data_IF_671959715380
#
_entry.id   IF_671959715380
#
_cell.length_a   1.000
_cell.length_b   1.000
_cell.length_c   1.000
_cell.angle_alpha   90.00
_cell.angle_beta   90.00
_cell.angle_gamma   90.00
#
_symmetry.space_group_name_H-M   'P 1'
#
loop_
_entity.id
_entity.type
_entity.pdbx_description
1 polymer ?
#
# COMPACT_ATOMS: atom_id res chain seq x y z
N UNK A 1 14.50 -34.93 30.13
CA UNK A 1 13.04 -35.06 30.64
C UNK A 1 12.92 -36.91 30.42
N UNK A 2 12.00 -37.13 30.90
CA UNK A 2 11.45 -38.68 30.23
C UNK A 2 10.90 -38.67 29.20
N UNK A 3 11.69 -39.62 28.11
CA UNK A 3 10.93 -39.78 26.84
C UNK A 3 10.71 -41.42 26.44
N UNK A 4 8.85 -41.95 26.22
CA UNK A 4 8.66 -43.11 25.85
C UNK A 4 9.35 -43.39 24.22
N UNK A 5 9.97 -44.63 24.37
CA UNK A 5 10.44 -45.02 23.27
C UNK A 5 9.80 -45.96 22.14
N UNK A 6 9.97 -46.32 20.96
CA UNK A 6 9.05 -47.04 20.10
C UNK A 6 8.21 -48.08 20.42
N UNK A 7 9.01 -48.41 21.53
CA UNK A 7 8.43 -50.30 22.64
C UNK A 7 7.93 -49.56 23.70
N UNK A 8 7.31 -48.38 24.20
CA UNK A 8 6.86 -47.79 25.10
C UNK A 8 7.34 -47.66 26.37
N UNK A 9 9.22 -48.05 26.27
CA UNK A 9 10.01 -48.20 27.43
C UNK A 9 10.31 -46.25 27.78
N UNK A 10 10.19 -46.10 29.01
CA UNK A 10 10.94 -44.54 29.56
C UNK A 10 12.49 -44.49 29.45
N UNK A 11 12.68 -43.40 28.95
CA UNK A 11 14.39 -43.04 29.00
C UNK A 11 14.41 -42.00 29.49
N UNK A 12 15.24 -41.65 30.02
CA UNK A 12 16.29 -40.27 30.17
C UNK A 12 16.68 -40.03 29.45
N UNK A 13 15.79 -38.57 29.09
CA UNK A 13 16.80 -37.87 27.30
C UNK A 13 17.50 -36.44 27.79
N UNK A 14 18.14 -36.27 26.86
CA UNK A 14 18.03 -34.87 26.43
C UNK A 14 17.64 -33.77 25.41
N UNK A 15 16.59 -33.22 25.66
CA UNK A 15 15.69 -32.53 24.76
C UNK A 15 16.72 -31.22 24.43
N UNK A 16 17.28 -31.51 23.24
CA UNK A 16 18.64 -30.28 22.83
C UNK A 16 17.99 -29.70 21.31
N UNK A 17 17.34 -28.29 21.52
CA UNK A 17 16.89 -27.75 20.34
C UNK A 17 17.54 -26.39 20.11
N UNK A 18 18.12 -25.90 18.99
CA UNK A 18 18.69 -24.43 19.01
C UNK A 18 17.98 -24.08 17.39
N UNK A 19 18.46 -22.77 17.86
CA UNK A 19 17.64 -21.86 15.96
C UNK A 19 19.03 -21.73 15.04
N UNK A 20 18.43 -22.17 14.19
CA UNK A 20 19.49 -21.21 12.65
C UNK A 20 18.48 -20.39 11.79
N UNK A 21 19.25 -19.37 11.66
CA UNK A 21 18.45 -17.93 11.11
C UNK A 21 19.79 -17.09 10.23
N UNK A 22 19.13 -17.25 8.72
CA UNK A 22 19.53 -16.67 7.61
C UNK A 22 18.77 -16.27 7.00
N UNK A 23 19.01 -15.33 5.81
CA UNK A 23 17.53 -14.37 5.12
C UNK A 23 17.34 -15.24 4.43
N UNK A 24 17.44 -17.17 4.04
CA UNK A 24 16.66 -17.65 3.59
C UNK A 24 16.18 -18.72 3.90
N UNK A 25 16.27 -19.29 5.13
CA UNK A 25 15.86 -20.31 5.87
C UNK A 25 16.23 -20.22 7.20
N UNK A 26 15.03 -20.90 8.04
CA UNK A 26 14.65 -20.37 9.21
C UNK A 26 15.00 -21.89 9.84
N UNK A 27 15.56 -22.52 10.39
CA UNK A 27 15.24 -23.91 11.03
C UNK A 27 15.18 -24.21 12.42
N UNK A 28 14.98 -24.99 13.36
CA UNK A 28 15.10 -25.37 14.18
C UNK A 28 14.95 -27.13 14.87
N UNK A 29 16.33 -27.48 14.46
CA UNK A 29 17.08 -28.92 14.74
C UNK A 29 16.90 -29.39 15.93
N UNK A 30 15.95 -30.32 16.15
CA UNK A 30 15.53 -30.85 17.83
C UNK A 30 16.20 -32.03 17.60
N UNK A 31 16.98 -32.79 18.35
CA UNK A 31 17.40 -33.92 19.05
C UNK A 31 17.12 -34.59 20.12
N UNK A 32 16.42 -35.53 20.38
CA UNK A 32 16.08 -36.49 21.32
C UNK A 32 17.21 -37.62 21.66
N UNK A 33 18.38 -36.92 23.08
CA UNK A 33 18.91 -38.12 23.22
C UNK A 33 19.27 -38.67 24.12
N UNK A 34 19.47 -40.36 24.00
CA UNK A 34 19.77 -40.99 25.28
C UNK A 34 20.71 -40.19 26.28
N UNK A 35 20.27 -40.25 27.42
CA UNK A 35 21.24 -39.26 28.33
C UNK A 35 21.99 -40.30 28.94
N UNK A 36 21.95 -41.50 28.82
CA UNK A 36 23.51 -42.04 29.40
C UNK A 36 24.13 -43.09 28.43
N UNK A 37 23.58 -43.17 26.97
CA UNK A 37 24.26 -43.62 26.03
C UNK A 37 25.09 -42.38 25.00
N UNK A 38 24.15 -41.35 24.92
CA UNK A 38 24.34 -40.42 23.74
C UNK A 38 24.03 -40.73 22.22
N UNK A 39 23.22 -42.25 22.18
CA UNK A 39 22.64 -41.99 21.23
C UNK A 39 20.90 -40.82 21.19
N UNK A 40 21.37 -40.60 19.39
CA UNK A 40 20.30 -39.83 19.03
C UNK A 40 19.08 -40.91 18.82
N UNK A 41 18.03 -40.95 19.70
CA UNK A 41 16.99 -41.83 19.52
C UNK A 41 15.77 -40.80 18.77
N UNK A 42 15.67 -39.79 18.64
CA UNK A 42 14.42 -38.91 18.22
C UNK A 42 15.70 -37.76 17.40
N UNK A 43 15.17 -37.53 15.59
CA UNK A 43 16.03 -36.08 15.15
C UNK A 43 14.76 -35.68 13.97
N UNK A 44 14.57 -34.41 14.36
CA UNK A 44 13.45 -33.53 13.62
C UNK A 44 14.00 -32.50 13.47
N UNK A 45 13.50 -31.58 12.49
CA UNK A 45 13.46 -30.39 12.57
C UNK A 45 12.21 -29.73 13.19
N UNK A 46 12.44 -28.84 13.92
CA UNK A 46 11.34 -28.52 14.98
C UNK A 46 10.77 -27.24 14.46
N UNK A 47 11.25 -26.96 12.68
CA UNK A 47 10.45 -25.72 11.95
C UNK A 47 10.63 -26.52 11.17
N UNK A 48 9.47 -27.85 10.68
CA UNK A 48 9.16 -28.03 9.61
C UNK A 48 8.23 -26.84 9.08
N UNK A 49 8.78 -26.12 8.06
CA UNK A 49 8.18 -25.53 7.15
C UNK A 49 8.72 -25.81 5.69
N UNK A 50 7.68 -26.40 5.17
CA UNK A 50 7.58 -26.72 3.39
C UNK A 50 6.78 -25.96 3.07
N UNK A 51 6.68 -25.24 2.16
CA UNK A 51 5.86 -23.93 1.84
C UNK A 51 5.33 -25.24 0.78
N UNK A 52 3.99 -25.37 0.93
CA UNK A 52 2.99 -26.42 0.06
C UNK A 52 2.04 -25.39 -0.47
N UNK A 53 2.14 -25.69 -1.64
CA UNK A 53 1.29 -24.68 -2.73
C UNK A 53 -0.12 -25.18 -2.32
N UNK A 54 -1.00 -24.04 -2.05
CA UNK A 54 -2.15 -23.78 -1.88
C UNK A 54 -3.10 -25.05 -2.88
N UNK A 55 -3.95 -25.57 -1.72
CA UNK A 55 -4.96 -26.31 -2.81
C UNK A 55 -6.11 -25.77 -2.32
N UNK A 56 -7.31 -26.67 -2.48
CA UNK A 56 -8.73 -26.28 -2.05
C UNK A 56 -9.50 -25.54 -3.64
N UNK A 57 -10.81 -25.45 -3.05
CA UNK A 57 -11.45 -24.40 -4.08
C UNK A 57 -11.98 -23.13 -3.40
N UNK A 58 -12.21 -22.04 -4.17
CA UNK A 58 -12.50 -20.35 -4.09
C UNK A 58 -13.45 -20.47 -4.56
N UNK A 59 -14.01 -18.99 -4.68
CA UNK A 59 -15.45 -18.36 -5.22
C UNK A 59 -16.52 -18.39 -4.71
N UNK A 60 -17.42 -17.89 -5.39
CA UNK A 60 -18.93 -18.31 -4.65
C UNK A 60 -20.08 -17.99 -6.37
N UNK A 61 -21.29 -17.71 -5.99
CA UNK A 61 -22.41 -18.67 -7.04
C UNK A 61 -21.97 -17.42 -8.25
N UNK A 62 -21.75 -16.13 -7.98
CA UNK A 62 -21.76 -15.42 -9.25
C UNK A 62 -20.19 -15.52 -9.58
N UNK A 63 -19.13 -15.39 -9.22
CA UNK A 63 -17.93 -15.54 -9.66
C UNK A 63 -17.51 -17.03 -10.34
N UNK A 64 -18.14 -17.80 -9.87
CA UNK A 64 -18.22 -19.39 -9.98
C UNK A 64 -17.39 -19.90 -9.39
N UNK A 65 -17.47 -21.19 -9.20
CA UNK A 65 -16.24 -22.34 -8.26
C UNK A 65 -15.06 -22.63 -9.35
N UNK A 66 -13.86 -22.11 -8.56
CA UNK A 66 -12.59 -22.25 -9.27
C UNK A 66 -11.53 -23.12 -8.11
N UNK A 67 -10.52 -23.59 -8.34
CA UNK A 67 -9.45 -24.71 -8.01
C UNK A 67 -8.44 -23.48 -7.91
N UNK A 68 -8.05 -22.95 -6.82
CA UNK A 68 -6.28 -22.86 -6.78
C UNK A 68 -5.39 -23.31 -7.61
N UNK A 69 -5.45 -24.65 -7.57
CA UNK A 69 -4.15 -25.78 -8.21
C UNK A 69 -4.22 -24.96 -9.70
N UNK A 70 -5.41 -24.56 -10.26
CA UNK A 70 -5.47 -24.58 -11.73
C UNK A 70 -4.91 -22.86 -12.25
N UNK A 71 -4.97 -21.78 -10.95
CA UNK A 71 -4.58 -20.66 -11.19
C UNK A 71 -3.08 -20.46 -11.95
N UNK A 72 -2.70 -19.73 -12.45
CA UNK A 72 -2.04 -19.92 -13.23
C UNK A 72 -0.44 -18.76 -11.86
N UNK A 73 -0.81 -18.29 -11.19
CA UNK A 73 -0.29 -17.27 -9.95
C UNK A 73 -0.28 -18.77 -8.51
N UNK A 74 0.66 -18.66 -8.17
CA UNK A 74 0.48 -19.57 -6.87
C UNK A 74 0.59 -18.72 -5.59
N UNK A 75 -0.21 -19.44 -4.42
CA UNK A 75 -0.06 -19.43 -3.18
C UNK A 75 0.51 -20.08 -2.45
N UNK A 76 1.38 -20.02 -1.38
CA UNK A 76 1.82 -20.93 -0.94
C UNK A 76 1.48 -20.87 1.22
N UNK A 77 0.67 -22.05 1.62
CA UNK A 77 0.82 -22.12 2.84
C UNK A 77 2.45 -22.70 3.40
N UNK A 78 2.26 -22.45 4.73
CA UNK A 78 3.33 -22.65 5.90
C UNK A 78 2.41 -24.14 6.80
N UNK A 79 3.62 -25.33 6.02
CA UNK A 79 3.38 -26.73 6.31
C UNK A 79 3.95 -26.97 7.83
N UNK A 80 3.32 -27.78 8.68
CA UNK A 80 4.20 -28.44 9.71
C UNK A 80 3.12 -29.85 10.04
N UNK A 81 4.43 -30.62 9.54
CA UNK A 81 4.02 -31.85 9.49
C UNK A 81 3.08 -32.30 8.80
N UNK A 82 1.31 -32.79 9.34
CA UNK A 82 0.16 -32.82 8.14
C UNK A 82 -0.77 -31.71 8.57
N UNK A 83 -0.21 -30.60 8.86
CA UNK A 83 -0.85 -29.31 9.12
C UNK A 83 -0.95 -28.42 8.51
N UNK A 84 -1.56 -27.89 7.66
CA UNK A 84 -1.01 -26.53 6.67
C UNK A 84 -1.63 -25.29 7.40
N UNK A 85 -1.11 -24.21 7.39
CA UNK A 85 -1.87 -22.98 8.03
C UNK A 85 -1.44 -22.04 7.02
N UNK A 86 -2.76 -21.30 6.72
CA UNK A 86 -2.89 -20.12 6.14
C UNK A 86 -2.11 -19.00 6.66
N UNK A 87 -1.07 -19.39 6.33
CA UNK A 87 -0.02 -18.35 6.61
C UNK A 87 0.99 -18.05 5.77
N UNK A 88 1.96 -17.76 5.30
CA UNK A 88 3.22 -17.26 5.09
C UNK A 88 4.28 -16.07 5.44
N UNK A 89 5.00 -15.42 4.43
CA UNK A 89 6.05 -14.20 4.18
C UNK A 89 5.17 -12.75 4.66
N UNK A 90 4.26 -12.90 3.61
CA UNK A 90 2.99 -11.94 2.86
C UNK A 90 1.52 -11.90 4.04
N UNK A 91 1.23 -12.73 4.36
CA UNK A 91 -0.05 -13.15 4.86
C UNK A 91 -0.39 -13.94 5.96
N UNK A 92 -1.67 -13.94 7.07
CA UNK A 92 -1.71 -14.61 7.90
C UNK A 92 -3.20 -14.22 8.14
N UNK A 93 -4.13 -15.36 7.62
CA UNK A 93 -5.78 -14.79 7.96
C UNK A 93 -6.30 -15.76 9.13
N UNK A 94 -7.01 -14.57 9.79
CA UNK A 94 -7.56 -15.82 10.97
C UNK A 94 -9.15 -15.60 11.39
N UNK A 95 -9.57 -16.51 12.01
CA UNK A 95 -11.08 -16.53 11.85
C UNK A 95 -11.61 -15.77 12.90
N UNK A 96 -12.75 -14.68 12.58
CA UNK A 96 -13.15 -13.97 13.54
C UNK A 96 -14.08 -14.45 14.11
N UNK A 97 -14.90 -15.81 13.88
CA UNK A 97 -15.91 -16.52 13.90
C UNK A 97 -17.20 -15.85 14.42
N UNK A 98 -17.66 -14.79 13.29
CA UNK A 98 -18.88 -14.30 13.37
C UNK A 98 -18.54 -12.64 14.65
N UNK A 99 -17.86 -12.65 15.12
CA UNK A 99 -16.98 -11.80 16.30
C UNK A 99 -16.87 -10.53 15.57
N UNK A 100 -17.15 -9.48 16.50
CA UNK A 100 -16.52 -8.02 15.50
C UNK A 100 -15.49 -7.44 16.93
N UNK A 101 -15.53 -8.38 18.29
CA UNK A 101 -14.26 -7.70 19.03
C UNK A 101 -13.43 -8.97 18.91
N UNK A 102 -12.36 -9.30 20.70
CA UNK A 102 -11.41 -10.43 20.21
C UNK A 102 -11.80 -11.50 20.44
N UNK A 103 -11.61 -12.75 19.91
CA UNK A 103 -11.39 -13.81 20.03
C UNK A 103 -10.34 -14.61 21.03
N UNK A 104 -10.80 -16.32 20.86
CA UNK A 104 -9.96 -16.13 21.94
C UNK A 104 -8.52 -17.37 21.51
N UNK A 105 -8.36 -17.27 19.99
CA UNK A 105 -7.12 -17.50 18.81
C UNK A 105 -7.08 -16.34 18.08
N UNK A 106 -7.39 -14.73 18.36
CA UNK A 106 -7.31 -13.72 17.85
C UNK A 106 -5.76 -13.54 17.35
N UNK A 107 -4.83 -13.77 17.26
CA UNK A 107 -3.55 -14.27 16.70
C UNK A 107 -2.85 -15.49 15.90
N UNK A 108 -3.56 -16.51 16.26
CA UNK A 108 -3.53 -17.80 15.65
C UNK A 108 -4.00 -18.09 14.37
N UNK A 109 -2.89 -18.52 13.37
CA UNK A 109 -3.45 -18.55 11.54
C UNK A 109 -4.34 -19.76 12.14
N UNK A 110 -5.52 -19.36 10.67
CA UNK A 110 -6.39 -20.87 10.19
C UNK A 110 -5.71 -22.06 9.84
N UNK A 111 -5.83 -23.20 10.30
CA UNK A 111 -5.48 -24.50 9.87
C UNK A 111 -6.32 -25.14 9.49
N UNK A 112 -5.30 -26.50 8.81
CA UNK A 112 -6.54 -27.42 8.40
C UNK A 112 -5.12 -28.80 8.21
N UNK A 113 -5.51 -30.03 8.13
CA UNK A 113 -4.76 -31.16 7.46
C UNK A 113 -4.83 -30.92 6.02
N UNK A 114 -3.95 -30.88 5.51
CA UNK A 114 -2.82 -31.01 4.31
C UNK A 114 -3.90 -31.83 3.16
N UNK A 115 -4.03 -33.02 3.83
CA UNK A 115 -4.55 -34.33 2.35
C UNK A 115 -6.05 -34.35 3.00
N UNK A 116 -6.42 -33.50 3.54
CA UNK A 116 -8.22 -33.36 3.64
C UNK A 116 -9.19 -32.07 3.11
N UNK A 117 -7.94 -30.97 3.24
CA UNK A 117 -8.43 -29.40 2.32
C UNK A 117 -8.97 -28.91 3.26
N UNK A 118 -9.69 -27.65 3.28
CA UNK A 118 -9.85 -26.65 4.23
C UNK A 118 -11.43 -26.36 3.71
N UNK A 119 -12.41 -25.98 4.32
CA UNK A 119 -13.95 -25.81 3.64
C UNK A 119 -13.90 -24.79 5.28
N UNK A 120 -14.98 -23.53 4.76
CA UNK A 120 -15.41 -22.57 5.36
C UNK A 120 -16.73 -22.01 4.40
N UNK A 121 -17.33 -22.59 4.02
CA UNK A 121 -18.42 -22.33 2.95
C UNK A 121 -19.45 -21.54 3.84
N UNK A 122 -19.70 -20.55 3.23
CA UNK A 122 -20.77 -19.70 3.70
C UNK A 122 -21.38 -18.63 2.59
N UNK A 123 -22.58 -18.29 3.28
CA UNK A 123 -23.52 -17.21 2.16
C UNK A 123 -23.03 -17.56 0.43
N UNK A 124 -23.10 -18.84 0.27
CA UNK A 124 -22.92 -19.26 -1.21
C UNK A 124 -21.22 -19.02 -1.63
N UNK A 125 -20.14 -18.74 -0.67
CA UNK A 125 -19.09 -18.97 -1.12
C UNK A 125 -18.58 -19.78 -0.47
N UNK A 126 -17.65 -20.52 -1.02
CA UNK A 126 -16.93 -21.69 -0.79
C UNK A 126 -15.51 -22.02 0.12
N UNK A 127 -14.98 -20.95 0.15
CA UNK A 127 -13.94 -20.61 1.21
C UNK A 127 -13.43 -19.09 1.26
N UNK A 128 -14.21 -18.27 1.81
CA UNK A 128 -13.74 -16.73 2.04
C UNK A 128 -12.44 -16.84 2.66
N UNK A 129 -11.72 -17.49 3.63
CA UNK A 129 -10.33 -17.60 4.23
C UNK A 129 -9.18 -17.95 2.92
N UNK A 130 -9.75 -19.28 2.02
CA UNK A 130 -8.65 -19.44 1.08
C UNK A 130 -8.47 -18.37 0.09
N UNK A 131 -9.81 -17.98 -0.45
CA UNK A 131 -9.78 -16.44 -1.34
C UNK A 131 -9.01 -15.59 -0.12
N UNK A 132 -9.08 -15.12 0.90
CA UNK A 132 -8.62 -13.78 1.62
C UNK A 132 -6.88 -14.55 1.10
N UNK A 133 -6.57 -15.64 1.30
CA UNK A 133 -5.32 -15.80 1.94
C UNK A 133 -4.69 -15.91 0.47
N UNK A 134 -5.11 -16.48 -0.24
CA UNK A 134 -4.47 -16.69 -2.31
C UNK A 134 -4.61 -15.36 -2.49
N UNK A 135 -5.90 -14.25 -2.56
CA UNK A 135 -5.35 -12.68 -2.92
C UNK A 135 -4.73 -11.90 -2.27
N UNK A 136 -4.45 -11.97 -1.27
CA UNK A 136 -3.37 -11.37 -0.45
C UNK A 136 -2.42 -11.68 -0.49
N UNK A 137 -1.82 -13.15 -0.70
CA UNK A 137 -0.48 -13.31 -1.27
C UNK A 137 -0.13 -12.77 -2.62
N UNK A 138 -1.18 -13.16 -3.43
CA UNK A 138 -0.56 -12.66 -4.76
C UNK A 138 -0.77 -11.19 -4.94
N UNK A 139 -1.39 -10.34 -4.28
CA UNK A 139 -1.28 -8.68 -4.65
C UNK A 139 0.29 -8.71 -3.79
N UNK A 140 0.31 -9.21 -2.86
CA UNK A 140 2.03 -8.86 -2.20
C UNK A 140 3.30 -9.49 -3.26
N UNK A 141 3.16 -10.32 -4.11
CA UNK A 141 3.67 -10.89 -5.20
C UNK A 141 4.11 -9.87 -5.95
N UNK A 142 2.86 -9.68 -6.57
CA UNK A 142 2.68 -8.36 -7.54
C UNK A 142 3.52 -7.27 -7.31
N UNK A 143 3.90 -7.02 -5.96
CA UNK A 143 4.41 -5.78 -5.83
C UNK A 143 5.96 -5.66 -5.56
N UNK A 144 6.38 -6.92 -5.24
CA UNK A 144 7.40 -7.35 -5.33
C UNK A 144 8.30 -7.82 -6.43
N UNK A 145 7.35 -8.60 -7.33
CA UNK A 145 8.00 -9.11 -8.85
C UNK A 145 7.53 -7.87 -10.08
N UNK A 146 6.63 -7.03 -9.95
CA UNK A 146 6.48 -5.76 -11.02
C UNK A 146 7.52 -4.52 -10.80
N UNK A 147 7.18 -4.43 -9.62
CA UNK A 147 7.83 -3.28 -8.82
C UNK A 147 8.80 -2.66 -7.73
N UNK A 148 9.22 -4.23 -7.34
CA UNK A 148 10.38 -4.40 -6.51
C UNK A 148 10.08 -3.41 -4.82
N UNK A 149 8.93 -3.77 -4.75
CA UNK A 149 8.26 -2.69 -3.15
C UNK A 149 7.62 -4.06 -2.43
N UNK A 150 7.02 -3.25 -1.21
CA UNK A 150 6.59 -3.91 -0.74
C UNK A 150 4.72 -3.39 -0.16
N UNK A 151 4.33 -4.12 -0.82
CA UNK A 151 2.74 -3.67 -0.57
C UNK A 151 2.64 -3.18 0.94
N UNK A 152 2.71 -3.97 1.46
CA UNK A 152 2.55 -3.64 3.14
C UNK A 152 4.49 -3.98 3.89
N UNK A 153 4.55 -2.63 4.69
CA UNK A 153 5.98 -3.03 5.55
C UNK A 153 6.00 -4.23 6.62
N UNK A 154 5.02 -4.90 6.97
CA UNK A 154 4.94 -5.94 8.04
C UNK A 154 3.95 -6.70 7.20
N UNK A 155 3.83 -8.23 7.81
CA UNK A 155 3.12 -9.51 7.46
C UNK A 155 1.61 -8.79 7.84
N UNK A 156 0.79 -8.74 6.75
CA UNK A 156 -0.62 -8.25 6.61
C UNK A 156 -1.43 -9.29 7.47
N UNK A 157 -2.56 -9.21 8.69
CA UNK A 157 -3.35 -9.66 8.79
C UNK A 157 -4.85 -9.30 8.33
N UNK A 158 -5.32 -11.09 8.06
CA UNK A 158 -6.51 -10.77 7.36
C UNK A 158 -7.39 -11.37 8.04
N UNK A 159 -8.53 -10.75 8.87
CA UNK A 159 -9.29 -10.93 9.28
C UNK A 159 -11.09 -11.44 8.72
N UNK A 160 -10.59 -12.66 8.73
CA UNK A 160 -12.34 -13.34 7.47
C UNK A 160 -13.29 -13.83 8.72
N UNK A 161 -14.75 -13.81 8.27
CA UNK A 161 -15.81 -14.01 9.48
C UNK A 161 -16.14 -12.88 9.98
N UNK A 162 -15.71 -11.65 10.03
CA UNK A 162 -16.03 -10.97 10.77
C UNK A 162 -17.47 -10.41 11.12
N UNK A 163 -17.69 -10.48 12.06
CA UNK A 163 -18.79 -10.28 13.07
C UNK A 163 -20.11 -11.01 12.26
N UNK A 164 -21.72 -10.35 12.37
CA UNK A 164 -22.36 -11.30 11.99
C UNK A 164 -23.39 -10.70 10.73
N UNK A 165 -23.66 -11.81 9.44
CA UNK A 165 -24.12 -10.66 8.61
C UNK A 165 -23.63 -9.21 8.50
N UNK A 166 -22.50 -9.28 8.07
CA UNK A 166 -21.46 -8.09 8.34
C UNK A 166 -21.10 -7.39 6.28
N UNK A 167 -21.67 -6.58 5.93
CA UNK A 167 -21.71 -6.24 4.49
C UNK A 167 -20.78 -4.93 4.13
N UNK A 168 -19.28 -5.16 5.10
CA UNK A 168 -18.36 -4.50 4.64
C UNK A 168 -17.11 -4.93 4.86
N UNK A 169 -16.05 -3.93 4.25
CA UNK A 169 -14.54 -4.90 4.48
C UNK A 169 -13.96 -3.37 4.41
N UNK A 170 -12.66 -3.63 5.35
CA UNK A 170 -12.04 -2.03 5.56
C UNK A 170 -10.42 -2.63 5.99
N UNK A 171 -9.37 -1.90 5.86
CA UNK A 171 -8.67 -0.91 6.59
C UNK A 171 -8.45 -0.63 7.77
N UNK A 172 -7.75 -1.26 9.09
CA UNK A 172 -8.29 -0.29 10.06
C UNK A 172 -6.69 0.44 11.03
N UNK A 173 -5.48 0.35 9.96
CA UNK A 173 -4.29 1.05 9.91
C UNK A 173 -3.37 -0.28 10.67
N UNK A 174 -4.06 -1.81 10.96
CA UNK A 174 -3.20 -2.52 11.20
C UNK A 174 -3.60 -4.07 10.22
N UNK A 175 -4.79 -4.15 10.05
CA UNK A 175 -5.31 -5.10 9.93
C UNK A 175 -6.76 -5.16 8.28
N UNK A 176 -6.47 -6.01 7.04
CA UNK A 176 -7.51 -5.97 6.68
C UNK A 176 -9.00 -7.02 7.64
N UNK A 177 -9.89 -6.66 6.98
CA UNK A 177 -10.47 -7.44 7.35
C UNK A 177 -12.34 -7.36 6.41
N UNK A 178 -12.93 -8.61 6.53
CA UNK A 178 -14.00 -9.08 5.82
C UNK A 178 -14.89 -9.63 6.22
N UNK A 179 -16.36 -8.67 5.90
CA UNK A 179 -17.52 -9.77 6.73
C UNK A 179 -17.81 -10.90 5.41
N UNK A 180 -18.79 -11.25 5.99
CA UNK A 180 -19.68 -12.57 5.10
C UNK A 180 -20.24 -12.20 4.93
N UNK A 181 -20.63 -10.65 4.32
CA UNK A 181 -21.88 -10.41 3.73
C UNK A 181 -23.15 -10.83 4.06
N UNK A 182 -24.51 -10.57 3.12
CA UNK A 182 -25.75 -10.91 3.79
C UNK A 182 -26.54 -10.78 2.40
N UNK A 183 -27.15 -9.67 2.36
CA UNK A 183 -28.74 -9.61 1.11
C UNK A 183 -28.15 -9.00 0.05
N UNK A 184 -27.01 -7.87 0.47
CA UNK A 184 -26.20 -7.61 -0.72
C UNK A 184 -25.17 -8.40 -1.60
N UNK A 185 -24.25 -8.47 -0.50
CA UNK A 185 -23.01 -8.87 -0.80
C UNK A 185 -22.83 -10.97 -0.43
N UNK A 186 -22.03 -11.48 -1.28
CA UNK A 186 -21.49 -12.53 -0.99
C UNK A 186 -20.09 -11.94 -0.23
N UNK A 187 -19.04 -13.12 0.98
CA UNK A 187 -17.98 -12.35 1.86
C UNK A 187 -17.04 -12.21 0.64
N UNK A 188 -16.68 -11.01 1.07
CA UNK A 188 -16.10 -9.87 0.90
C UNK A 188 -14.91 -9.33 0.22
N UNK A 189 -14.09 -11.06 -0.30
CA UNK A 189 -13.32 -11.67 -0.12
C UNK A 189 -12.28 -12.12 -1.59
N UNK A 190 -12.82 -11.11 -2.21
CA UNK A 190 -12.80 -11.19 -3.65
C UNK A 190 -11.36 -10.43 -4.07
N UNK A 191 -11.01 -10.63 -5.35
CA UNK A 191 -9.51 -10.73 -6.01
C UNK A 191 -9.31 -8.82 -5.56
N UNK A 192 -10.43 -8.30 -6.03
CA UNK A 192 -10.06 -6.30 -6.21
C UNK A 192 -10.34 -5.93 -5.23
N UNK A 193 -11.35 -6.60 -3.93
CA UNK A 193 -11.50 -5.90 -2.42
C UNK A 193 -10.21 -6.09 -1.67
N UNK A 194 -9.96 -7.52 -1.58
CA UNK A 194 -8.96 -7.88 -0.92
C UNK A 194 -7.42 -7.27 -1.82
N UNK A 195 -7.34 -6.46 -2.32
CA UNK A 195 -6.18 -5.41 -3.28
C UNK A 195 -6.52 -3.75 -2.66
N UNK A 196 -7.67 -3.55 -2.66
CA UNK A 196 -8.37 -2.54 -2.50
C UNK A 196 -8.05 -2.32 -1.03
N UNK A 197 -8.03 -2.98 -0.25
CA UNK A 197 -7.71 -2.90 1.23
C UNK A 197 -6.20 -2.87 1.91
N UNK A 198 -5.45 -3.52 0.91
CA UNK A 198 -4.25 -3.59 1.15
C UNK A 198 -3.86 -2.13 0.92
N UNK A 199 -3.99 -1.50 -0.74
CA UNK A 199 -3.76 -0.53 -1.19
C UNK A 199 -3.87 0.93 -0.31
N UNK A 200 -5.22 0.81 1.34
CA UNK A 200 -5.40 1.56 1.47
C UNK A 200 -3.80 1.92 2.55
N UNK A 201 -3.44 0.79 3.40
CA UNK A 201 -2.21 0.67 4.08
C UNK A 201 -1.41 0.69 3.51
N UNK A 202 -1.02 0.69 1.89
CA UNK A 202 0.00 1.75 1.54
C UNK A 202 -0.07 2.78 0.81
N UNK A 203 -1.06 3.56 0.81
CA UNK A 203 -1.04 4.96 0.92
C UNK A 203 -0.97 5.12 2.24
N UNK A 204 -1.16 4.72 3.53
CA UNK A 204 -1.37 4.95 4.85
C UNK A 204 0.29 5.23 5.20
N UNK A 205 0.98 4.19 4.58
CA UNK A 205 2.45 4.20 5.11
C UNK A 205 2.98 5.15 4.19
N UNK A 206 2.56 5.44 2.84
CA UNK A 206 3.18 6.56 1.40
C UNK A 206 2.98 7.97 1.84
N UNK A 207 1.91 8.14 1.26
CA UNK A 207 1.88 9.54 0.57
C UNK A 207 0.83 9.96 1.89
N UNK A 208 0.14 9.58 2.88
CA UNK A 208 -0.62 9.67 3.75
C UNK A 208 -2.04 10.27 3.17
N UNK A 209 -2.10 10.13 2.40
CA UNK A 209 -3.70 11.03 1.77
C UNK A 209 -5.04 10.79 2.41
N UNK A 210 -5.22 11.92 3.44
CA UNK A 210 -6.01 11.84 4.28
C UNK A 210 -7.53 11.53 3.91
N UNK A 211 -8.41 10.50 4.52
CA UNK A 211 -10.07 10.47 4.20
C UNK A 211 -10.64 11.46 4.13
N UNK A 212 -10.27 12.24 3.50
CA UNK A 212 -11.50 13.45 3.53
C UNK A 212 -11.20 14.46 1.81
N UNK A 213 -12.37 14.70 1.37
CA UNK A 213 -12.37 15.38 0.49
C UNK A 213 -11.57 14.90 -1.07
N UNK A 214 -11.07 15.91 -1.72
CA UNK A 214 -10.26 15.14 -3.08
C UNK A 214 -9.03 14.33 -2.40
N UNK A 215 -8.01 14.30 -1.62
CA UNK A 215 -7.34 13.29 -1.16
C UNK A 215 -8.07 12.15 -0.84
N UNK A 216 -9.25 12.23 0.07
CA UNK A 216 -9.99 10.82 0.12
C UNK A 216 -10.34 10.10 -1.13
N UNK A 217 -10.78 10.97 -1.99
CA UNK A 217 -11.36 10.62 -3.35
C UNK A 217 -10.41 10.13 -4.30
N UNK A 218 -9.29 10.70 -4.21
CA UNK A 218 -7.58 10.25 -4.68
C UNK A 218 -7.06 8.92 -3.87
N UNK A 219 -7.34 8.77 -2.55
CA UNK A 219 -7.33 7.47 -1.54
C UNK A 219 -8.02 6.20 -2.13
N UNK A 220 -9.19 6.10 -1.94
CA UNK A 220 -10.25 5.59 -2.82
C UNK A 220 -9.97 5.02 -4.24
N UNK A 221 -9.81 5.80 -5.25
CA UNK A 221 -9.24 5.75 -6.47
C UNK A 221 -8.09 4.67 -6.79
N UNK A 222 -7.10 4.92 -6.07
CA UNK A 222 -5.52 4.27 -6.15
C UNK A 222 -5.73 2.57 -5.31
N UNK A 223 -7.00 2.57 -4.18
CA UNK A 223 -7.21 1.25 -3.85
C UNK A 223 -7.99 0.77 -4.77
N UNK A 224 -9.38 1.31 -5.54
CA UNK A 224 -9.35 0.71 -6.69
C UNK A 224 -8.82 0.20 -7.78
N UNK A 225 -8.09 1.14 -8.22
CA UNK A 225 -7.16 1.13 -9.23
C UNK A 225 -6.26 -0.13 -9.09
N UNK A 226 -5.82 -0.02 -7.83
CA UNK A 226 -4.80 -1.29 -7.70
C UNK A 226 -5.56 -2.46 -7.47
N UNK A 227 -7.17 -3.39 -7.33
CA UNK A 227 -7.82 -3.74 -7.49
C UNK A 227 -7.42 -4.56 -8.87
N UNK A 228 -7.75 -3.95 -9.65
CA UNK A 228 -7.94 -3.97 -11.03
C UNK A 228 -6.85 -4.11 -11.73
N UNK A 229 -5.55 -3.48 -11.48
CA UNK A 229 -4.16 -4.01 -11.37
C UNK A 229 -3.86 -5.20 -11.01
N UNK A 230 -4.41 -6.49 -10.10
CA UNK A 230 -4.53 -7.46 -9.24
C UNK A 230 -4.88 -8.19 -10.24
N UNK A 231 -6.48 -7.97 -10.53
CA UNK A 231 -7.17 -8.87 -11.13
C UNK A 231 -6.35 -9.30 -12.40
N UNK A 232 -5.95 -8.21 -13.34
CA UNK A 232 -5.19 -7.81 -14.54
C UNK A 232 -3.59 -8.69 -14.60
N UNK A 233 -2.80 -8.83 -13.63
CA UNK A 233 -1.93 -9.51 -12.94
C UNK A 233 -2.53 -11.19 -13.09
N UNK A 234 -3.18 -11.56 -11.97
CA UNK A 234 -4.06 -12.84 -11.91
C UNK A 234 -4.71 -13.73 -13.22
N UNK A 235 -4.90 -12.66 -14.04
CA UNK A 235 -5.52 -13.35 -15.49
C UNK A 235 -6.45 -12.33 -16.05
N UNK A 236 -7.51 -11.13 -16.26
CA UNK A 236 -8.29 -10.18 -16.69
C UNK A 236 -8.86 -9.25 -15.76
N UNK A 237 -8.77 -8.18 -16.01
CA UNK A 237 -9.56 -7.32 -14.86
C UNK A 237 -10.52 -6.94 -15.74
N UNK A 238 -11.98 -6.33 -15.58
CA UNK A 238 -13.27 -6.18 -15.86
C UNK A 238 -13.49 -4.70 -15.84
N UNK A 239 -12.74 -3.93 -14.62
CA UNK A 239 -13.14 -2.12 -14.84
C UNK A 239 -14.52 -2.06 -14.19
N UNK A 240 -14.79 -3.27 -12.98
CA UNK A 240 -15.83 -2.76 -12.21
C UNK A 240 -15.32 -3.32 -10.69
N UNK A 241 -15.46 -2.72 -9.89
CA UNK A 241 -15.41 -2.52 -8.77
C UNK A 241 -16.44 -3.38 -7.42
N UNK A 242 -15.88 -4.96 -7.45
CA UNK A 242 -17.16 -5.47 -6.74
C UNK A 242 -17.60 -6.27 -7.38
N UNK A 243 -17.67 -6.49 -8.80
CA UNK A 243 -18.37 -7.29 -9.77
C UNK A 243 -18.37 -8.77 -8.94
N UNK A 244 -17.59 -9.79 -8.65
CA UNK A 244 -17.66 -11.01 -8.02
C UNK A 244 -18.57 -10.66 -6.83
N UNK A 245 -18.55 -9.90 -6.27
CA UNK A 245 -19.21 -9.97 -4.94
C UNK A 245 -20.84 -9.40 -4.85
N UNK A 246 -21.22 -9.18 -5.84
CA UNK A 246 -23.06 -8.49 -5.62
C UNK A 246 -23.77 -9.40 -5.67
N UNK A 247 -24.77 -9.43 -5.20
CA UNK A 247 -26.13 -10.56 -5.72
C UNK A 247 -27.12 -10.02 -6.56
N UNK A 248 -27.22 -8.79 -6.49
CA UNK A 248 -28.55 -8.20 -7.30
C UNK A 248 -28.06 -6.76 -8.12
N UNK A 249 -26.61 -6.88 -8.22
CA UNK A 249 -26.23 -5.31 -9.16
C UNK A 249 -24.91 -6.14 -9.90
N UNK A 250 -24.21 -5.34 -10.86
CA UNK A 250 -23.49 -5.85 -11.73
C UNK A 250 -22.06 -5.50 -10.73
N UNK A 251 -22.09 -4.58 -10.69
CA UNK A 251 -20.40 -3.91 -9.94
C UNK A 251 -20.90 -2.86 -8.57
N UNK A 252 -20.38 -3.20 -7.69
CA UNK A 252 -20.20 -1.43 -6.74
C UNK A 252 -19.99 -0.09 -7.38
N UNK A 253 -18.64 0.09 -8.38
CA UNK A 253 -18.45 1.22 -8.55
C UNK A 253 -17.87 0.84 -10.18
N UNK A 254 -17.99 1.69 -11.31
CA UNK A 254 -17.79 1.28 -12.52
C UNK A 254 -16.60 2.38 -13.17
N UNK A 255 -15.34 1.96 -13.32
CA UNK A 255 -14.45 2.82 -13.78
C UNK A 255 -14.46 3.36 -15.05
N UNK A 256 -14.98 2.72 -16.27
CA UNK A 256 -15.05 2.96 -17.12
C UNK A 256 -16.16 4.72 -17.60
N UNK A 257 -17.36 4.07 -16.84
CA UNK A 257 -18.18 5.51 -16.61
C UNK A 257 -18.97 5.39 -14.83
N UNK A 258 -18.29 6.00 -14.37
CA UNK A 258 -18.64 5.98 -12.66
C UNK A 258 -19.90 6.32 -12.19
N UNK A 259 -20.37 7.40 -13.42
CA UNK A 259 -22.22 8.08 -13.40
C UNK A 259 -23.17 6.37 -13.51
N UNK A 260 -22.42 5.35 -13.57
CA UNK A 260 -23.47 4.11 -13.47
C UNK A 260 -24.04 3.58 -12.31
N UNK A 261 -23.29 3.99 -11.22
CA UNK A 261 -23.73 4.08 -10.21
C UNK A 261 -24.65 4.50 -9.11
N UNK A 262 -24.98 5.92 -9.97
CA UNK A 262 -25.78 6.85 -9.69
C UNK A 262 -25.68 7.61 -9.08
N UNK A 263 -24.38 7.89 -8.66
CA UNK A 263 -23.44 8.72 -7.38
C UNK A 263 -22.43 9.53 -7.52
N UNK A 264 -21.54 8.54 -8.39
CA UNK A 264 -19.91 8.58 -8.54
C UNK A 264 -20.06 9.65 -9.66
N UNK A 265 -19.01 10.66 -9.47
CA UNK A 265 -18.38 11.24 -10.15
C UNK A 265 -17.44 11.44 -11.28
N UNK A 266 -17.39 11.94 -12.51
CA UNK A 266 -16.09 11.68 -13.40
C UNK A 266 -15.24 13.19 -13.89
N UNK A 267 -16.20 14.35 -13.65
CA UNK A 267 -15.42 15.59 -13.43
C UNK A 267 -15.41 16.05 -12.26
N UNK A 268 -14.31 17.07 -12.34
CA UNK A 268 -13.83 17.97 -11.17
C UNK A 268 -14.91 19.10 -10.74
N UNK A 269 -15.58 19.39 -11.87
CA UNK A 269 -16.79 20.51 -12.07
C UNK A 269 -18.31 20.12 -10.75
N UNK A 270 -17.59 18.45 -10.68
CA UNK A 270 -19.06 17.81 -10.06
C UNK A 270 -18.60 17.50 -8.66
N UNK A 271 -17.96 17.91 -8.49
CA UNK A 271 -17.03 17.71 -7.01
C UNK A 271 -18.07 18.84 -6.03
N UNK A 272 -17.42 18.21 -4.91
CA UNK A 272 -18.14 19.18 -3.16
C UNK A 272 -17.67 18.96 -1.96
N UNK A 273 -17.51 19.94 -1.07
CA UNK A 273 -16.80 19.23 0.04
C UNK A 273 -17.70 18.07 0.85
N UNK A 274 -18.99 17.48 -0.05
CA UNK A 274 -19.47 16.74 0.99
C UNK A 274 -19.44 15.56 -0.23
N UNK A 275 -19.05 15.76 -1.26
CA UNK A 275 -18.49 14.44 -1.95
C UNK A 275 -17.97 13.58 -0.97
N UNK A 276 -18.52 12.13 -1.08
CA UNK A 276 -17.94 11.00 -0.31
C UNK A 276 -16.46 10.52 -0.84
N UNK A 277 -15.87 9.75 -0.11
CA UNK A 277 -14.35 9.37 -0.54
C UNK A 277 -14.90 8.40 -2.33
N UNK A 278 -15.86 7.91 -2.25
CA UNK A 278 -15.79 6.09 -2.68
C UNK A 278 -16.83 6.91 -4.05
N UNK A 279 -17.39 7.83 -3.79
CA UNK A 279 -18.10 8.70 -5.07
C UNK A 279 -16.96 9.50 -6.13
N UNK A 280 -16.31 10.30 -5.36
CA UNK A 280 -15.36 11.61 -6.12
C UNK A 280 -13.91 10.75 -6.27
N UNK A 281 -13.90 9.03 -5.74
CA UNK A 281 -12.55 8.18 -6.71
C UNK A 281 -13.21 8.20 -8.35
N UNK A 282 -14.29 8.23 -8.72
CA UNK A 282 -14.45 7.94 -10.13
C UNK A 282 -13.78 9.12 -10.67
N UNK A 283 -13.47 10.07 -10.38
CA UNK A 283 -12.46 10.90 -11.41
C UNK A 283 -11.32 10.53 -11.76
N UNK A 284 -10.53 9.83 -10.67
CA UNK A 284 -9.16 8.97 -10.64
C UNK A 284 -9.46 7.55 -11.14
N UNK A 285 -10.25 6.84 -11.33
CA UNK A 285 -10.77 5.87 -11.32
C UNK A 285 -11.00 6.13 -13.18
N UNK A 286 -12.12 7.04 -13.64
CA UNK A 286 -12.01 7.21 -15.21
C UNK A 286 -10.49 7.43 -15.56
N UNK A 287 -9.54 8.40 -15.07
CA UNK A 287 -8.40 8.64 -15.73
C UNK A 287 -7.87 7.38 -15.94
N UNK A 288 -7.13 6.55 -15.30
CA UNK A 288 -7.00 5.40 -15.33
C UNK A 288 -7.15 4.34 -16.12
N UNK A 289 -8.59 4.19 -16.07
CA UNK A 289 -9.30 3.09 -17.43
C UNK A 289 -9.38 3.75 -18.79
N UNK A 290 -8.70 5.10 -18.54
CA UNK A 290 -9.10 6.04 -20.01
C UNK A 290 -7.67 5.77 -20.62
N UNK A 291 -6.64 5.98 -19.77
CA UNK A 291 -4.83 5.89 -19.87
C UNK A 291 -4.92 4.50 -20.78
N UNK A 292 -5.26 3.44 -20.09
CA UNK A 292 -4.92 2.08 -20.22
C UNK A 292 -5.58 1.48 -21.38
N UNK A 293 -7.39 1.37 -20.95
CA UNK A 293 -8.16 1.01 -22.50
C UNK A 293 -8.49 1.61 -23.36
N UNK A 294 -8.44 3.07 -23.35
CA UNK A 294 -8.72 3.35 -24.69
C UNK A 294 -7.73 4.22 -25.22
N UNK A 295 -6.12 4.39 -24.22
CA UNK A 295 -5.26 5.36 -25.03
C UNK A 295 -3.83 3.95 -25.33
N UNK A 296 -4.32 2.58 -24.83
CA UNK A 296 -3.66 2.00 -24.54
C UNK A 296 -1.90 1.71 -24.23
N UNK A 297 -2.17 1.98 -23.23
CA UNK A 297 -1.37 2.02 -22.64
C UNK A 297 -1.03 0.65 -21.68
N UNK A 298 0.24 0.32 -21.14
CA UNK A 298 0.51 -0.95 -20.22
C UNK A 298 -0.05 -0.73 -19.25
N UNK A 299 -0.84 -1.72 -18.80
CA UNK A 299 -1.34 -1.58 -17.31
C UNK A 299 -0.44 -1.46 -16.45
N UNK A 300 0.41 -2.30 -16.14
CA UNK A 300 1.50 -2.31 -15.24
C UNK A 300 2.40 -1.11 -15.58
N UNK A 301 2.42 -0.51 -17.07
CA UNK A 301 3.25 0.90 -16.82
C UNK A 301 2.55 2.40 -16.46
N UNK A 302 1.27 1.92 -16.86
CA UNK A 302 0.29 3.17 -15.84
C UNK A 302 0.36 3.26 -14.64
N UNK A 303 0.27 1.95 -14.27
CA UNK A 303 0.32 1.83 -12.85
C UNK A 303 1.54 2.45 -11.95
N UNK A 304 2.60 1.75 -12.46
CA UNK A 304 3.83 2.09 -11.67
C UNK A 304 3.80 4.38 -11.56
N UNK A 305 3.18 4.85 -12.54
CA UNK A 305 2.84 6.28 -12.23
C UNK A 305 1.88 6.59 -11.50
N UNK A 306 0.76 5.66 -10.91
CA UNK A 306 0.04 5.81 -9.88
C UNK A 306 0.89 5.41 -8.60
N UNK A 307 1.35 4.34 -8.49
CA UNK A 307 2.36 3.94 -7.26
C UNK A 307 3.74 4.66 -6.82
N UNK A 308 4.33 5.05 -8.01
CA UNK A 308 5.23 6.29 -7.82
C UNK A 308 5.01 7.60 -6.91
N UNK A 309 3.70 7.99 -7.90
CA UNK A 309 2.95 9.63 -7.05
C UNK A 309 2.63 9.06 -5.40
N UNK A 310 2.25 8.04 -5.20
CA UNK A 310 1.93 7.67 -4.39
C UNK A 310 2.94 7.19 -3.20
N UNK A 311 3.81 6.62 -3.76
CA UNK A 311 4.93 6.21 -2.95
C UNK A 311 5.82 7.89 -2.66
N UNK A 312 6.11 8.83 -3.39
CA UNK A 312 7.03 9.43 -3.71
C UNK A 312 6.95 11.27 -3.83
N UNK A 313 5.26 11.58 -4.69
CA UNK A 313 5.38 13.07 -4.28
C UNK A 313 3.76 13.64 -4.20
N UNK A 314 2.85 12.53 -3.78
CA UNK A 314 1.44 12.76 -3.05
C UNK A 314 2.19 12.51 -1.62
N UNK A 315 1.06 13.78 -0.90
CA UNK A 315 1.19 14.35 0.58
C UNK A 315 -0.23 14.23 0.79
N UNK A 316 -0.43 14.09 2.40
CA UNK A 316 -1.71 13.80 3.34
C UNK A 316 -2.98 15.23 2.59
N UNK A 317 -2.84 16.22 1.69
CA UNK A 317 -3.36 17.03 1.56
C UNK A 317 -3.49 17.44 -0.11
N UNK A 318 -2.59 16.38 -0.85
CA UNK A 318 -2.75 16.19 -2.73
C UNK A 318 -4.27 16.87 -2.73
N UNK A 319 -4.76 17.33 -3.64
CA UNK A 319 -5.85 17.77 -4.45
C UNK A 319 -5.94 17.19 -5.43
N UNK A 320 -6.59 17.34 -6.28
CA UNK A 320 -6.67 16.38 -7.76
C UNK A 320 -6.04 17.50 -8.81
N UNK A 321 -6.00 18.39 -8.69
CA UNK A 321 -4.74 19.18 -9.87
C UNK A 321 -3.08 18.93 -9.10
N UNK A 322 -3.24 19.18 -8.41
CA UNK A 322 -1.66 19.03 -7.72
C UNK A 322 -1.54 17.16 -7.84
N UNK A 323 -2.23 16.76 -7.88
CA UNK A 323 -1.98 14.97 -7.75
C UNK A 323 -1.57 14.56 -9.10
N UNK A 324 -2.16 15.33 -10.50
CA UNK A 324 -2.10 15.45 -11.77
C UNK A 324 -0.73 16.13 -11.74
N UNK A 325 -0.63 17.29 -11.41
CA UNK A 325 1.03 17.32 -11.50
C UNK A 325 1.91 16.79 -11.50
N UNK A 326 1.93 16.12 -10.07
CA UNK A 326 2.72 14.96 -9.44
C UNK A 326 2.88 14.06 -10.65
N UNK A 327 1.88 13.54 -10.88
CA UNK A 327 1.80 12.22 -12.01
C UNK A 327 2.35 12.77 -13.47
N UNK A 328 2.17 14.14 -13.75
CA UNK A 328 2.98 13.82 -14.90
C UNK A 328 4.12 13.93 -14.60
N UNK A 329 4.97 14.60 -13.80
CA UNK A 329 6.29 14.64 -13.04
C UNK A 329 7.01 13.20 -13.02
N UNK A 330 5.92 12.36 -12.24
CA UNK A 330 7.23 11.13 -12.57
C UNK A 330 6.53 10.21 -13.89
N UNK A 331 5.66 10.78 -14.32
CA UNK A 331 5.70 9.99 -15.95
C UNK A 331 6.83 10.61 -16.90
N UNK A 332 7.31 11.85 -16.64
CA UNK A 332 8.58 12.78 -17.30
C UNK A 332 9.60 11.87 -16.41
N UNK A 333 9.89 12.20 -15.31
CA UNK A 333 11.11 11.54 -14.53
C UNK A 333 11.18 10.09 -14.98
N UNK A 334 10.31 9.10 -15.33
CA UNK A 334 10.39 7.86 -16.11
C UNK A 334 10.77 7.82 -17.53
N UNK A 335 11.01 9.16 -18.17
CA UNK A 335 10.79 9.37 -19.39
C UNK A 335 9.75 8.58 -20.59
N UNK A 336 8.18 8.39 -19.71
CA UNK A 336 7.17 8.32 -19.89
C UNK A 336 6.81 9.31 -21.39
N UNK A 337 6.10 8.59 -22.73
CA UNK A 337 5.02 10.14 -23.08
C UNK A 337 3.26 10.38 -22.10
N UNK A 338 3.83 11.90 -22.05
CA UNK A 338 2.91 12.31 -21.03
C UNK A 338 1.44 12.38 -21.72
N UNK A 339 1.50 12.41 -23.15
CA UNK A 339 -0.06 12.56 -24.00
C UNK A 339 -0.72 12.19 -23.17
N UNK A 340 -0.64 10.84 -22.85
CA UNK A 340 -1.69 9.75 -22.90
C UNK A 340 -2.35 10.37 -20.89
N UNK A 341 -1.45 10.84 -20.19
CA UNK A 341 -2.04 11.52 -18.96
C UNK A 341 -2.59 12.76 -18.97
N UNK A 342 -1.84 13.87 -19.87
CA UNK A 342 -2.26 15.29 -20.84
C UNK A 342 -3.87 15.12 -20.78
N UNK A 343 -4.25 14.07 -21.84
CA UNK A 343 -5.25 13.93 -22.28
C UNK A 343 -6.80 13.64 -21.22
N UNK A 344 -6.35 12.28 -20.36
CA UNK A 344 -6.85 11.95 -19.63
C UNK A 344 -7.67 13.19 -18.34
N UNK A 345 -6.59 13.36 -18.06
CA UNK A 345 -6.37 15.01 -17.22
C UNK A 345 -7.32 15.57 -17.42
N UNK A 346 -7.31 15.76 -18.88
CA UNK A 346 -8.42 17.27 -19.82
C UNK A 346 -9.95 16.83 -20.00
N UNK A 347 -10.14 15.69 -19.26
CA UNK A 347 -11.41 14.95 -20.03
C UNK A 347 -12.67 14.75 -18.53
N UNK A 348 -11.23 14.91 -17.42
CA UNK A 348 -12.16 15.18 -16.44
C UNK A 348 -11.91 16.53 -15.59
N UNK A 349 -11.82 17.92 -16.50
CA UNK A 349 -11.61 19.14 -16.46
C UNK A 349 -10.33 19.32 -15.45
N UNK A 350 -9.20 18.50 -15.20
CA UNK A 350 -8.02 18.99 -14.93
C UNK A 350 -6.84 19.45 -15.51
N UNK A 351 -6.29 20.85 -15.62
CA UNK A 351 -5.67 21.35 -16.73
C UNK A 351 -4.44 20.78 -16.23
N UNK A 352 -3.44 20.39 -17.72
CA UNK A 352 -2.15 19.92 -17.32
C UNK A 352 -1.39 21.06 -16.64
N UNK A 353 -0.15 20.43 -16.26
CA UNK A 353 0.68 21.72 -15.39
C UNK A 353 1.78 21.68 -16.09
N UNK A 354 2.80 22.94 -16.19
CA UNK A 354 3.87 22.99 -16.28
C UNK A 354 4.93 21.68 -16.22
N UNK A 355 5.15 20.91 -16.84
CA UNK A 355 6.52 19.89 -15.63
C UNK A 355 7.57 20.37 -15.74
N UNK A 356 7.95 21.54 -16.29
CA UNK A 356 9.13 21.54 -15.91
C UNK A 356 9.32 23.21 -14.77
N UNK A 357 8.19 23.78 -14.83
CA UNK A 357 8.12 24.02 -14.08
C UNK A 357 6.91 23.81 -12.47
N UNK A 358 6.92 22.34 -12.22
CA UNK A 358 6.34 22.08 -10.85
C UNK A 358 6.65 21.53 -10.30
N UNK A 359 6.61 22.16 -9.21
CA UNK A 359 7.71 22.01 -7.94
C UNK A 359 7.32 20.26 -7.04
N UNK A 360 8.07 20.07 -7.18
CA UNK A 360 7.77 18.45 -5.68
C UNK A 360 7.42 19.35 -4.23
N UNK A 361 6.13 18.49 -3.83
CA UNK A 361 5.79 18.04 -2.55
C UNK A 361 6.77 17.52 -1.39
N UNK A 362 6.88 18.34 -0.31
CA UNK A 362 7.54 17.32 0.98
C UNK A 362 6.24 16.72 1.58
N UNK A 363 6.67 15.45 1.81
CA UNK A 363 5.60 14.75 3.02
C UNK A 363 5.99 15.09 4.42
N UNK A 364 5.64 15.04 5.48
CA UNK A 364 5.55 15.21 6.82
C UNK A 364 6.21 13.95 7.13
N UNK A 365 7.29 14.28 7.48
CA UNK A 365 8.24 13.17 8.33
C UNK A 365 8.98 12.39 8.00
N UNK A 366 8.80 12.40 6.13
CA UNK A 366 9.36 11.63 4.80
C UNK A 366 10.78 12.18 4.59
N UNK A 367 11.30 11.08 4.61
CA UNK A 367 12.82 11.64 3.72
C UNK A 367 12.94 11.63 2.37
N UNK A 368 13.19 13.15 1.56
CA UNK A 368 13.37 12.70 0.17
C UNK A 368 14.48 12.17 -0.04
N UNK A 369 15.17 11.32 -0.35
CA UNK A 369 16.96 11.36 -0.90
C UNK A 369 16.83 11.03 -2.05
N UNK A 370 18.20 10.75 -2.30
CA UNK A 370 19.10 11.14 -4.08
C UNK A 370 19.32 12.28 -5.28
N UNK A 371 18.71 13.65 -4.20
CA UNK A 371 18.53 14.69 -4.49
C UNK A 371 19.56 15.26 -5.60
N UNK A 372 19.60 15.56 -6.66
CA UNK A 372 20.72 16.10 -6.72
C UNK A 372 21.10 17.60 -6.30
N UNK A 373 21.70 18.09 -5.96
CA UNK A 373 22.18 19.35 -5.72
C UNK A 373 23.96 19.85 -5.89
N UNK A 374 23.60 20.88 -6.58
CA UNK A 374 25.16 21.92 -7.47
C UNK A 374 25.04 22.70 -7.47
N UNK A 375 26.48 23.33 -7.59
CA UNK A 375 26.09 24.80 -8.27
C UNK A 375 25.24 25.28 -9.20
N UNK A 376 24.82 24.76 -10.34
CA UNK A 376 24.40 25.11 -11.36
C UNK A 376 22.90 24.17 -10.77
N UNK A 377 22.34 23.48 -10.02
CA UNK A 377 21.38 22.67 -9.72
C UNK A 377 20.61 22.90 -8.42
N UNK A 378 19.66 23.85 -8.18
CA UNK A 378 19.17 23.85 -6.47
C UNK A 378 17.53 23.97 -6.45
N UNK A 379 17.35 22.56 -6.30
CA UNK A 379 16.29 21.90 -6.38
C UNK A 379 15.45 22.78 -5.34
N UNK A 380 14.03 22.85 -5.57
CA UNK A 380 12.54 24.05 -5.04
C UNK A 380 11.70 22.50 -4.78
N UNK A 381 11.32 22.68 -3.37
CA UNK A 381 10.33 22.03 -3.11
C UNK A 381 9.40 23.00 -2.26
N UNK A 382 7.77 22.46 -2.48
CA UNK A 382 7.11 23.08 -1.31
C UNK A 382 6.49 22.25 -0.20
N UNK A 383 6.20 23.11 0.85
CA UNK A 383 5.46 21.78 2.07
C UNK A 383 4.39 22.60 2.44
N UNK A 384 3.09 21.50 2.62
CA UNK A 384 1.59 22.27 3.26
C UNK A 384 1.81 21.70 4.79
N UNK A 385 1.56 22.26 5.37
CA UNK A 385 0.89 21.79 7.10
C UNK A 385 -0.29 22.60 7.31
N UNK A 386 -0.89 21.58 8.37
CA UNK A 386 -2.09 22.24 8.94
C UNK A 386 -2.21 23.07 9.99
N UNK A 387 -2.69 24.22 10.40
CA UNK A 387 -2.89 25.24 11.13
C UNK A 387 -2.34 24.67 12.75
N UNK A 388 -2.33 23.81 13.16
CA UNK A 388 -2.08 23.15 14.50
C UNK A 388 -0.91 22.67 14.33
N UNK A 389 0.07 22.81 13.60
CA UNK A 389 1.30 22.44 13.23
C UNK A 389 2.03 23.43 14.88
N UNK A 390 3.23 22.55 15.44
CA UNK A 390 3.60 23.05 16.13
C UNK A 390 5.37 23.21 15.09
N UNK A 391 6.16 23.61 16.40
CA UNK A 391 7.53 24.04 15.73
C UNK A 391 8.07 23.17 14.53
N UNK A 392 8.34 23.62 13.01
CA UNK A 392 8.78 22.93 12.13
C UNK A 392 9.85 23.15 12.09
N UNK A 393 10.42 22.09 11.76
CA UNK A 393 12.48 21.50 11.42
C UNK A 393 12.33 20.98 10.08
N UNK A 394 13.10 21.19 9.22
CA UNK A 394 13.80 21.04 8.35
C UNK A 394 15.53 20.35 8.17
N UNK A 395 15.44 18.90 7.97
CA UNK A 395 16.70 18.99 8.04
C UNK A 395 17.26 18.24 6.52
N UNK A 396 18.50 18.54 6.36
CA UNK A 396 18.93 18.65 4.37
C UNK A 396 20.10 17.60 5.34
N UNK A 397 20.76 16.62 4.26
CA UNK A 397 21.96 16.07 4.25
C UNK A 397 22.54 15.61 3.29
N UNK A 398 23.87 15.29 3.68
CA UNK A 398 24.82 15.33 2.03
C UNK A 398 25.41 13.85 2.49
N UNK A 399 26.33 13.43 1.50
CA UNK A 399 27.53 11.64 2.09
C UNK A 399 28.51 13.39 1.92
N UNK A 400 28.66 14.35 1.35
CA UNK A 400 30.14 15.33 1.49
C UNK A 400 29.32 17.05 0.96
N UNK A 401 30.08 17.68 2.35
CA UNK A 401 29.11 18.46 2.44
C UNK A 401 28.22 19.06 2.80
N UNK A 402 27.91 20.28 3.44
CA UNK A 402 26.95 21.27 3.34
C UNK A 402 25.86 21.53 2.83
N UNK A 403 24.42 21.21 3.19
CA UNK A 403 23.10 21.98 2.38
C UNK A 403 22.80 22.93 3.28
N UNK A 404 22.97 24.16 2.30
CA UNK A 404 22.12 25.01 2.46
C UNK A 404 20.93 25.49 2.34
N UNK A 405 19.90 25.61 3.01
CA UNK A 405 18.47 25.57 3.07
C UNK A 405 17.86 27.15 2.83
N UNK A 406 17.14 27.89 1.94
CA UNK A 406 16.69 28.61 1.71
C UNK A 406 15.30 28.21 1.91
N UNK A 407 14.10 29.09 3.05
CA UNK A 407 12.75 28.73 2.74
C UNK A 407 11.97 30.30 2.75
N UNK A 408 11.29 30.48 1.74
CA UNK A 408 9.92 31.07 1.53
C UNK A 408 8.80 31.08 1.19
N UNK A 409 7.80 32.15 1.52
CA UNK A 409 6.35 31.88 1.27
C UNK A 409 6.12 31.94 -0.56
N UNK A 410 7.28 32.33 -1.40
CA UNK A 410 6.98 32.46 -2.47
C UNK A 410 8.19 31.26 -3.29
N UNK A 411 7.67 30.63 -4.98
CA UNK A 411 8.21 29.65 -5.47
C UNK A 411 9.44 30.56 -5.57
N UNK A 412 10.81 29.46 -5.85
CA UNK A 412 12.33 30.04 -5.81
C UNK A 412 12.48 29.34 -7.14
N UNK A 413 11.63 29.06 -7.85
CA UNK A 413 12.51 28.65 -9.07
C UNK A 413 13.37 29.59 -10.29
N UNK A 414 12.64 30.58 -10.03
CA UNK A 414 13.16 32.35 -10.98
C UNK A 414 13.91 32.66 -9.75
N UNK A 415 14.98 33.17 -9.22
CA UNK A 415 15.61 33.93 -8.04
C UNK A 415 15.52 35.15 -9.04
N UNK A 416 14.28 36.07 -9.29
CA UNK A 416 14.11 37.51 -9.50
C UNK A 416 13.98 38.28 -7.99
N UNK A 417 14.49 39.71 -8.62
CA UNK A 417 14.33 40.82 -7.35
C UNK A 417 12.94 41.31 -8.03
N UNK A 418 12.08 40.75 -8.67
CA UNK A 418 10.79 41.02 -9.43
C UNK A 418 11.31 42.64 -10.35
N UNK A 419 12.18 42.99 -11.09
CA UNK A 419 12.66 43.16 -12.18
C UNK A 419 12.49 42.94 -13.88
N UNK A 420 12.18 41.63 -13.46
CA UNK A 420 11.48 41.25 -14.51
C UNK A 420 10.26 40.59 -14.82
N UNK A 421 9.12 40.99 -13.59
CA UNK A 421 8.12 40.26 -13.56
C UNK A 421 7.83 38.67 -13.17
N UNK A 422 9.07 38.00 -12.07
CA UNK A 422 9.05 37.31 -11.45
C UNK A 422 8.21 37.95 -10.23
N UNK A 423 7.71 37.18 -9.10
CA UNK A 423 7.32 37.36 -7.74
C UNK A 423 8.29 37.86 -7.10
N UNK A 424 8.68 38.74 -6.13
CA UNK A 424 9.74 38.65 -5.00
C UNK A 424 9.92 37.70 -3.84
N UNK A 425 11.28 37.43 -3.89
CA UNK A 425 10.96 36.05 -2.89
C UNK A 425 10.92 36.61 -1.71
N UNK A 426 9.80 36.05 -0.91
CA UNK A 426 9.77 36.69 0.66
C UNK A 426 10.47 35.70 1.70
N UNK A 427 11.69 35.93 1.78
CA UNK A 427 11.98 34.39 2.76
C UNK A 427 11.75 34.43 3.77
N UNK A 428 11.51 33.80 4.41
CA UNK A 428 10.74 33.09 6.36
C UNK A 428 12.15 32.97 6.56
N UNK A 429 13.23 31.91 6.34
CA UNK A 429 14.07 31.88 6.82
C UNK A 429 15.30 31.03 6.08
N UNK A 430 16.81 31.13 6.42
CA UNK A 430 17.79 30.15 6.08
C UNK A 430 18.74 29.77 6.96
N UNK A 431 19.19 28.92 6.91
CA UNK A 431 20.07 28.11 7.53
C UNK A 431 21.25 26.84 6.70
N UNK A 432 21.83 25.92 7.28
CA UNK A 432 22.83 25.06 6.71
C UNK A 432 22.71 23.46 7.84
N UNK A 433 22.50 22.38 6.80
CA UNK A 433 22.00 21.28 7.48
C UNK A 433 20.56 21.11 8.35
N UNK A 434 20.16 21.63 9.23
CA UNK A 434 19.29 21.75 9.94
C UNK A 434 18.98 23.13 10.16
N UNK A 435 17.29 23.77 9.86
CA UNK A 435 17.04 24.62 10.09
C UNK A 435 15.36 24.49 10.69
N UNK A 436 15.36 25.66 12.07
CA UNK A 436 14.20 25.29 12.70
C UNK A 436 13.12 26.61 12.36
N UNK A 437 12.22 26.77 11.74
CA UNK A 437 11.44 27.50 11.53
C UNK A 437 10.09 28.15 12.28
N UNK A 438 10.32 27.49 13.46
CA UNK A 438 9.20 28.14 14.54
C UNK A 438 7.94 27.37 14.22
N UNK A 439 6.80 28.46 14.13
CA UNK A 439 5.56 28.28 13.37
C UNK A 439 5.11 29.69 12.66
N UNK A 440 5.66 29.09 11.32
CA UNK A 440 5.31 30.01 10.14
C UNK A 440 4.31 30.72 9.72
N UNK A 441 3.36 32.15 9.48
CA UNK A 441 2.26 32.24 8.89
C UNK A 441 1.57 31.80 7.75
N UNK A 442 0.65 30.96 7.57
CA UNK A 442 0.07 30.40 6.38
C UNK A 442 0.14 29.07 6.79
N UNK A 443 -0.13 28.28 5.39
CA UNK A 443 -0.64 26.79 4.98
C UNK A 443 0.39 26.13 4.35
N UNK A 444 1.48 26.67 3.69
CA UNK A 444 2.14 26.45 2.77
C UNK A 444 3.71 27.31 2.51
N UNK A 445 4.74 26.66 2.59
CA UNK A 445 6.17 27.24 2.17
C UNK A 445 6.87 26.42 1.38
N UNK A 446 8.14 27.37 0.54
CA UNK A 446 8.96 26.69 -0.57
C UNK A 446 10.32 26.63 0.43
N UNK A 447 11.32 25.04 -0.33
CA UNK A 447 12.21 24.71 0.48
C UNK A 447 13.48 24.79 -0.81
N UNK A 448 14.20 25.61 -1.12
CA UNK A 448 15.49 25.18 -1.70
C UNK A 448 17.01 24.84 -1.13
N UNK A 449 17.16 23.61 -1.92
CA UNK A 449 18.15 23.70 -1.49
C UNK A 449 19.58 23.63 -2.23
N UNK A 450 20.97 24.52 -1.99
CA UNK A 450 22.25 24.53 -2.40
C UNK A 450 23.23 24.15 -2.04
N UNK A 451 24.23 24.07 -2.84
CA UNK A 451 25.81 23.93 -1.92
C UNK A 451 26.40 24.97 -0.93
N UNK A 452 26.80 24.95 0.15
CA UNK A 452 27.14 26.02 1.37
C UNK A 452 28.43 26.39 0.26
N UNK A 453 28.94 25.56 -0.24
CA UNK A 453 30.74 25.73 -0.93
C UNK A 453 30.08 25.35 -2.45
N UNK A 454 31.29 25.71 -3.80
CA UNK A 454 31.65 25.42 -4.53
C UNK A 454 31.37 24.18 -5.37
N UNK A 455 31.39 23.11 -4.43
CA UNK A 455 31.34 21.93 -4.70
C UNK A 455 30.32 20.78 -4.55
N UNK A 456 29.90 20.22 -5.17
CA UNK A 456 28.71 19.16 -5.57
C UNK A 456 28.59 18.45 -4.44
N UNK A 457 27.08 18.56 -4.19
CA UNK A 457 27.02 17.33 -3.14
C UNK A 457 26.42 16.45 -3.63
N UNK A 458 26.76 15.53 -3.29
CA UNK A 458 26.19 13.56 -3.17
C UNK A 458 25.14 13.46 -2.48
N UNK A 459 24.28 12.37 -2.98
CA UNK A 459 23.13 11.57 -2.40
C UNK A 459 22.41 12.69 -0.98
N UNK A 460 22.02 14.11 -1.68
CA UNK A 460 21.40 14.92 -0.63
C UNK A 460 19.67 14.30 -0.17
N UNK A 461 19.74 14.83 0.73
CA UNK A 461 18.26 14.04 1.50
C UNK A 461 17.71 15.56 2.02
N UNK A 462 16.83 15.46 2.20
CA UNK A 462 15.53 16.62 2.82
C UNK A 462 13.98 15.60 3.39
N UNK A 463 14.25 16.17 4.58
CA UNK A 463 13.07 15.72 5.52
C UNK A 463 12.75 16.74 6.06
N UNK A 464 11.05 17.21 6.47
CA UNK A 464 10.43 18.38 7.12
C UNK A 464 9.41 17.35 8.35
N UNK A 465 9.59 18.21 9.74
CA UNK A 465 9.01 17.32 10.82
C UNK A 465 8.47 18.53 11.29
N UNK A 466 7.70 18.38 12.23
CA UNK A 466 6.92 19.53 13.11
C UNK A 466 6.67 18.92 14.33
N UNK A 467 6.70 19.55 15.25
CA UNK A 467 6.05 19.21 16.95
C UNK A 467 4.53 19.10 16.62
N UNK A 468 4.15 18.51 17.70
CA UNK A 468 2.12 18.59 18.16
C UNK A 468 2.69 20.19 19.06
N UNK A 469 1.48 21.07 18.75
CA UNK A 469 1.47 22.22 19.44
C UNK A 469 1.03 21.42 20.73
N UNK A 470 1.29 21.61 21.93
CA UNK A 470 0.99 21.09 23.19
C UNK A 470 -0.53 21.88 23.88
N UNK A 471 -0.57 22.73 22.87
CA UNK A 471 -2.06 23.52 23.28
C UNK A 471 -3.70 23.18 22.74
N UNK A 472 -3.62 22.02 22.46
CA UNK A 472 -4.79 20.70 22.11
C UNK A 472 -5.02 19.69 23.48
#
# INVERSE_FOLDING_TARGET
MIFMDENDKPRLVYDINYRIENEVVIKRPTFVIDGNTGEILLKYNNLDTISTVLTGSGGNEKSGIYKFSDKNHKAFVTQIGDMCFLENNYVKVIDMQNSIGRVSNYTDPMYYLCDVGFNDSVNAAISPALDAFYYGSVVSQMFQECYNTSILNEQAILRVHYGKNYEEAFWDGKHCTFGDGYKYFYPLTDADVVAHEFAHGFTEQHSGLIYLNQSGSMNEAFSDITGEVTENYIDKNDWLIGFNLLKHKEALRFMADPSLDNISISHVDNFTENTDPHHGSGIYNFIFYYIVHELKMDIMEAYRVFLIANEIYWHHYTDFTSGACDMLKVAYDLGKDLTPFIKAFELVGIKPCDVEKHIRGLTFNKTVSSITVSVKTNPVFYFVYPSWAGNITITATSMCGKVHIKVSKSNMLTEGDGSDGSDPVTLLAEGTSELNLGKPEGHKFFVKLSPESSENLKNVSVRVSYGLDRAI
#
